data_IF_929656918961
#
_entry.id   IF_929656918961
#
_cell.length_a   1.000
_cell.length_b   1.000
_cell.length_c   1.000
_cell.angle_alpha   90.00
_cell.angle_beta   90.00
_cell.angle_gamma   90.00
#
_symmetry.space_group_name_H-M   'P 1'
#
loop_
_entity.id
_entity.type
_entity.pdbx_description
1 polymer ?
#
# COMPACT_ATOMS: atom_id res chain seq x y z
N UNK A 1 14.62 -13.63 0.39
CA UNK A 1 15.40 -12.63 0.96
C UNK A 1 15.28 -11.26 1.00
N UNK A 2 15.30 -10.54 2.12
CA UNK A 2 14.54 -9.09 2.68
C UNK A 2 15.41 -7.81 1.57
N UNK A 3 14.90 -7.30 0.16
CA UNK A 3 15.23 -6.26 -0.15
C UNK A 3 16.54 -5.25 0.62
N UNK A 4 16.15 -4.85 1.90
CA UNK A 4 17.32 -3.98 3.19
C UNK A 4 18.43 -5.12 2.92
N UNK A 5 19.10 -6.28 2.14
CA UNK A 5 20.46 -6.78 2.35
C UNK A 5 20.39 -6.79 1.45
N UNK A 6 20.04 -7.00 0.02
CA UNK A 6 20.58 -7.24 -1.02
C UNK A 6 20.65 -6.24 -2.14
N UNK A 7 19.38 -5.20 -2.67
CA UNK A 7 18.98 -4.10 -2.95
C UNK A 7 19.15 -3.03 -2.21
N UNK A 8 19.20 -2.58 -1.15
CA UNK A 8 18.56 -0.98 -0.33
C UNK A 8 19.94 -0.84 0.14
N UNK A 9 20.86 0.42 -0.21
CA UNK A 9 21.76 0.11 0.73
C UNK A 9 21.81 1.30 1.67
N UNK A 10 20.92 2.36 1.15
CA UNK A 10 20.15 3.85 1.91
C UNK A 10 19.05 3.73 2.94
N UNK A 11 18.34 2.60 2.37
CA UNK A 11 17.01 2.57 2.91
C UNK A 11 16.88 1.44 4.15
N UNK A 12 16.45 2.02 5.39
CA UNK A 12 16.40 0.93 6.59
C UNK A 12 15.36 0.48 6.67
N UNK A 13 14.78 -0.55 7.34
CA UNK A 13 13.16 -0.78 7.89
C UNK A 13 12.57 0.02 8.53
N UNK A 14 12.93 0.67 9.66
CA UNK A 14 12.41 1.90 10.50
C UNK A 14 11.78 3.14 9.43
N UNK A 15 12.59 3.45 8.25
CA UNK A 15 12.23 4.53 6.80
C UNK A 15 10.94 4.16 6.43
N UNK A 16 11.14 2.46 5.89
CA UNK A 16 9.98 1.89 5.44
C UNK A 16 9.10 2.01 5.99
N UNK A 17 8.84 2.03 7.71
CA UNK A 17 7.60 2.26 8.72
C UNK A 17 7.21 3.34 8.48
N UNK A 18 7.98 4.20 8.64
CA UNK A 18 7.80 5.62 8.75
C UNK A 18 6.67 6.36 7.55
N UNK A 19 7.29 5.67 6.20
CA UNK A 19 6.94 5.78 5.14
C UNK A 19 5.15 5.55 4.75
N UNK A 20 5.33 4.28 5.19
CA UNK A 20 3.72 3.45 5.68
C UNK A 20 2.70 4.12 5.97
N UNK A 21 3.39 4.56 7.39
CA UNK A 21 2.89 5.33 8.61
C UNK A 21 1.91 6.63 8.20
N UNK A 22 3.08 7.31 7.32
CA UNK A 22 2.32 8.43 6.51
C UNK A 22 1.47 8.45 5.79
N UNK A 23 1.70 7.27 4.42
CA UNK A 23 0.98 6.81 3.71
C UNK A 23 -0.59 6.80 4.09
N UNK A 24 -0.65 6.02 5.14
CA UNK A 24 -1.79 5.46 5.87
C UNK A 24 -3.13 6.29 6.57
N UNK A 25 -1.78 7.40 6.91
CA UNK A 25 -2.77 8.88 7.20
C UNK A 25 -3.12 9.47 5.87
N UNK A 26 -2.22 9.54 4.77
CA UNK A 26 -3.09 10.20 3.95
C UNK A 26 -4.31 10.03 3.49
N UNK A 27 -4.38 8.12 2.90
CA UNK A 27 -5.49 7.39 2.84
C UNK A 27 -6.68 7.50 3.72
N UNK A 28 -6.44 7.87 4.69
CA UNK A 28 -7.14 7.88 5.92
C UNK A 28 -8.12 8.86 5.78
N UNK A 29 -7.18 10.17 5.75
CA UNK A 29 -7.94 11.29 6.03
C UNK A 29 -8.36 11.55 4.54
N UNK A 30 -7.90 11.04 3.41
CA UNK A 30 -8.47 11.23 2.22
C UNK A 30 -9.90 10.29 1.78
N UNK A 31 -10.06 9.08 3.10
CA UNK A 31 -11.08 8.46 3.12
C UNK A 31 -10.93 7.56 1.63
N UNK A 32 -9.47 7.18 1.17
CA UNK A 32 -9.55 6.09 0.31
C UNK A 32 -10.58 4.73 0.31
N UNK A 33 -10.47 4.02 -0.64
CA UNK A 33 -10.82 3.02 -0.44
C UNK A 33 -9.79 2.10 0.28
N UNK A 34 -10.43 0.76 1.12
CA UNK A 34 -9.44 0.37 2.28
C UNK A 34 -8.51 -0.62 1.48
N UNK A 35 -8.69 -0.83 0.16
CA UNK A 35 -7.49 -1.38 -0.54
C UNK A 35 -6.76 -0.84 -1.50
N UNK A 36 -6.57 0.68 -1.10
CA UNK A 36 -5.64 1.43 -1.86
C UNK A 36 -4.34 1.26 -1.13
N UNK A 37 -4.63 1.77 0.24
CA UNK A 37 -3.17 1.51 0.69
C UNK A 37 -2.48 0.10 0.96
N UNK A 38 -3.10 -1.17 1.02
CA UNK A 38 -2.27 -2.49 0.77
C UNK A 38 -1.74 -2.76 -0.46
N UNK A 39 -2.25 -2.26 -1.64
CA UNK A 39 -2.26 -2.24 -2.90
C UNK A 39 -0.72 -1.09 -3.26
N UNK A 40 -0.73 0.33 -2.79
CA UNK A 40 0.51 0.79 -2.58
C UNK A 40 1.12 0.27 -1.79
N UNK A 41 0.95 -0.06 -0.88
CA UNK A 41 2.22 -1.46 0.19
C UNK A 41 3.08 -2.06 -1.11
N UNK A 42 2.00 -2.86 -1.21
CA UNK A 42 2.55 -3.50 -2.65
C UNK A 42 3.64 -3.26 -3.69
N UNK A 43 2.96 -1.79 -4.39
CA UNK A 43 3.81 -1.60 -5.25
C UNK A 43 5.29 -1.09 -4.50
N UNK A 44 5.13 -0.24 -3.84
CA UNK A 44 6.17 0.07 -3.31
C UNK A 44 7.39 -0.96 -2.94
N UNK A 45 6.88 -2.11 -2.34
CA UNK A 45 8.11 -3.33 -1.44
C UNK A 45 8.73 -3.67 -3.15
N UNK A 46 7.71 -4.20 -3.83
CA UNK A 46 7.88 -4.75 -5.25
C UNK A 46 9.25 -3.77 -6.22
N UNK A 47 8.80 -2.30 -6.08
CA UNK A 47 9.88 -1.67 -6.63
C UNK A 47 11.01 -1.02 -5.56
N UNK A 48 11.31 -1.25 -4.60
CA UNK A 48 12.28 -0.91 -3.17
C UNK A 48 13.05 -2.70 -3.61
N UNK A 49 12.58 -3.94 -4.46
CA UNK A 49 12.81 -5.25 -4.63
C UNK A 49 13.35 -5.06 -5.85
N UNK A 50 14.09 -4.42 -6.54
CA UNK A 50 14.25 -4.31 -7.76
C UNK A 50 15.54 -2.93 -8.49
N UNK A 51 14.95 -1.99 -7.73
CA UNK A 51 15.36 -0.61 -7.67
C UNK A 51 16.48 -0.13 -6.20
N UNK A 52 17.82 -0.10 -6.37
CA UNK A 52 18.20 0.33 -5.52
C UNK A 52 17.62 2.29 -5.01
N UNK A 53 17.38 2.53 -4.09
CA UNK A 53 16.47 4.21 -4.16
C UNK A 53 16.61 4.74 -2.84
N UNK A 54 17.60 6.05 -3.54
CA UNK A 54 18.14 6.78 -2.03
C UNK A 54 17.05 7.08 -1.49
N UNK A 55 17.50 7.40 -0.13
CA UNK A 55 16.40 7.99 0.76
C UNK A 55 15.43 9.22 0.74
N UNK A 56 16.10 10.03 -0.11
CA UNK A 56 15.62 11.53 -0.34
C UNK A 56 14.19 11.19 -1.42
N UNK A 57 13.95 10.18 -2.08
CA UNK A 57 13.26 9.68 -2.84
C UNK A 57 12.42 9.07 -2.35
N UNK A 58 12.04 8.42 -1.05
CA UNK A 58 11.30 7.40 -0.41
C UNK A 58 9.94 8.15 -0.36
N UNK A 59 9.94 9.31 0.37
CA UNK A 59 8.24 9.73 0.23
C UNK A 59 7.61 10.04 -1.06
N UNK A 60 8.94 10.56 -2.17
CA UNK A 60 7.61 10.57 -3.71
C UNK A 60 7.80 9.10 -4.33
N UNK A 61 8.45 8.77 -3.94
CA UNK A 61 8.20 6.73 -4.29
C UNK A 61 6.62 6.46 -3.55
N UNK A 62 6.37 6.31 -2.71
CA UNK A 62 5.22 6.49 -1.23
C UNK A 62 3.97 7.25 -2.56
N UNK A 63 3.98 8.30 -2.62
CA UNK A 63 3.10 9.46 -2.69
C UNK A 63 3.07 8.75 -4.67
N UNK A 64 3.81 8.16 -5.48
CA UNK A 64 3.13 7.61 -6.78
C UNK A 64 2.72 6.55 -6.75
N UNK A 65 3.24 5.63 -5.35
CA UNK A 65 2.37 4.45 -5.09
C UNK A 65 0.91 4.58 -4.54
N UNK A 66 0.59 5.46 -4.16
CA UNK A 66 -0.86 5.73 -3.30
C UNK A 66 -1.57 6.27 -5.01
N UNK A 67 -0.74 7.14 -5.79
CA UNK A 67 -1.32 7.66 -7.09
C UNK A 67 -1.44 6.31 -7.85
N UNK A 68 -1.17 5.75 -7.94
CA UNK A 68 -1.14 4.43 -8.97
C UNK A 68 -2.41 3.73 -8.70
N UNK A 69 -2.10 3.19 -7.05
CA UNK A 69 -3.36 2.46 -6.35
C UNK A 69 -4.78 3.26 -6.45
N UNK A 70 -4.46 4.20 -6.23
CA UNK A 70 -6.03 5.02 -6.24
C UNK A 70 -7.07 5.28 -7.11
N UNK A 71 -5.71 5.37 -8.54
CA UNK A 71 -6.22 5.17 -10.03
C UNK A 71 -6.79 3.75 -10.34
N UNK A 72 -6.14 2.74 -9.70
CA UNK A 72 -7.16 1.71 -10.25
C UNK A 72 -7.97 1.04 -9.27
N UNK A 73 -8.10 1.52 -7.71
CA UNK A 73 -9.31 1.12 -7.02
C UNK A 73 -10.52 2.22 -6.89
N UNK A 74 -10.28 3.18 -6.60
CA UNK A 74 -11.13 4.45 -6.82
C UNK A 74 -11.80 4.60 -8.22
N UNK A 75 -13.22 5.32 -7.73
CA UNK A 75 -13.73 6.30 -8.83
C UNK A 75 -13.47 7.37 -8.84
N UNK A 76 -12.97 7.93 -7.97
CA UNK A 76 -12.54 9.39 -8.31
C UNK A 76 -11.06 9.10 -7.91
N UNK A 77 -10.07 8.96 -8.25
CA UNK A 77 -8.51 9.11 -7.49
C UNK A 77 -8.21 10.27 -7.32
N UNK A 78 -6.90 9.87 -6.35
CA UNK A 78 -5.98 11.13 -5.84
C UNK A 78 -5.83 11.95 -6.84
N UNK A 79 -5.11 13.59 -7.08
CA UNK A 79 -4.47 13.88 -8.17
C UNK A 79 -2.98 14.07 -7.55
N UNK A 80 -2.40 14.57 -8.33
CA UNK A 80 -0.97 14.82 -8.11
C UNK A 80 -0.93 15.93 -7.26
N UNK A 81 -1.65 16.93 -7.56
CA UNK A 81 -1.48 18.21 -6.83
C UNK A 81 -1.75 18.16 -5.42
N UNK A 82 -2.68 17.25 -4.95
CA UNK A 82 -3.24 17.05 -3.86
C UNK A 82 -2.21 15.88 -2.74
N UNK A 83 -1.52 15.10 -3.65
CA UNK A 83 -0.74 14.47 -2.98
C UNK A 83 0.72 14.81 -2.54
N UNK A 84 1.04 16.17 -3.62
CA UNK A 84 1.89 17.20 -3.31
C UNK A 84 1.67 18.29 -2.48
N UNK A 85 0.21 18.39 -1.93
CA UNK A 85 0.26 19.09 -0.63
C UNK A 85 0.70 18.63 0.56
N UNK A 86 0.14 16.96 0.73
CA UNK A 86 0.47 16.24 1.94
C UNK A 86 1.61 15.60 2.02
N UNK A 87 3.02 16.45 1.01
CA UNK A 87 4.85 16.23 1.09
C UNK A 87 4.82 17.37 1.56
N UNK A 88 4.38 18.31 1.89
CA UNK A 88 4.44 19.77 2.64
C UNK A 88 5.30 20.51 1.19
N UNK A 89 4.52 20.07 -0.17
CA UNK A 89 5.15 20.36 -1.52
C UNK A 89 6.50 20.56 -1.63
N UNK A 90 7.06 19.61 -0.82
CA UNK A 90 8.43 19.07 -0.85
C UNK A 90 8.74 18.51 -2.47
N UNK A 91 7.80 18.31 -2.97
CA UNK A 91 7.66 16.89 -4.19
C UNK A 91 7.06 18.02 -5.58
N UNK A 92 7.20 18.23 -6.61
CA UNK A 92 6.53 18.91 -7.72
C UNK A 92 4.99 18.16 -8.31
N UNK A 93 4.33 18.46 -8.99
CA UNK A 93 3.22 17.40 -9.61
C UNK A 93 4.09 17.29 -10.69
N UNK A 94 4.74 17.54 -11.31
CA UNK A 94 5.60 17.37 -12.57
C UNK A 94 6.69 16.16 -12.36
N UNK A 95 7.50 16.45 -11.07
CA UNK A 95 8.31 15.09 -10.36
C UNK A 95 7.30 14.24 -10.34
N UNK A 96 6.03 14.03 -9.65
CA UNK A 96 5.12 12.80 -9.51
C UNK A 96 4.55 12.18 -10.77
N UNK A 97 4.44 12.68 -11.52
CA UNK A 97 3.74 12.26 -13.31
C UNK A 97 5.38 11.93 -13.86
N UNK A 98 6.42 12.21 -13.66
CA UNK A 98 7.93 11.38 -14.16
C UNK A 98 7.97 10.42 -13.57
N UNK A 99 7.85 10.47 -12.15
CA UNK A 99 7.81 9.27 -11.53
C UNK A 99 7.10 7.99 -11.83
N UNK A 100 5.37 8.44 -11.82
CA UNK A 100 5.02 7.62 -12.04
C UNK A 100 5.06 6.43 -13.13
N UNK A 101 5.68 6.78 -14.54
CA UNK A 101 6.13 6.21 -15.85
C UNK A 101 7.56 5.54 -15.27
N UNK A 102 7.99 5.75 -14.19
CA UNK A 102 9.41 5.11 -13.83
C UNK A 102 9.06 4.20 -13.02
N UNK A 103 7.63 3.95 -12.15
CA UNK A 103 7.55 2.72 -11.07
C UNK A 103 6.60 1.87 -12.02
N UNK A 104 5.91 2.79 -13.29
CA UNK A 104 4.81 1.33 -13.81
C UNK A 104 5.84 0.77 -15.21
N UNK A 105 6.83 1.41 -15.48
CA UNK A 105 8.20 0.69 -16.40
C UNK A 105 8.69 -0.73 -15.27
N UNK A 106 9.25 -0.14 -14.17
CA UNK A 106 9.96 -1.14 -13.41
C UNK A 106 8.37 -2.04 -12.78
N UNK A 107 7.92 -1.85 -12.37
CA UNK A 107 6.52 -3.00 -12.10
C UNK A 107 6.14 -3.94 -13.45
N UNK A 108 6.38 -3.24 -14.93
CA UNK A 108 6.31 -4.06 -15.97
C UNK A 108 4.56 -3.39 -16.30
N UNK A 109 3.81 -2.81 -15.58
CA UNK A 109 2.74 -2.28 -15.87
C UNK A 109 1.66 -3.20 -15.16
N UNK A 110 1.95 -4.08 -14.57
CA UNK A 110 1.62 -5.33 -13.46
C UNK A 110 1.52 -4.72 -12.00
N UNK A 111 0.03 -4.18 -12.16
CA UNK A 111 -0.28 -3.30 -11.24
C UNK A 111 -1.43 -4.10 -10.89
N UNK A 112 -2.37 -4.82 -11.02
CA UNK A 112 -3.43 -6.12 -10.90
C UNK A 112 -3.02 -7.09 -9.91
N UNK A 113 -1.91 -6.62 -8.40
CA UNK A 113 -1.86 -7.38 -7.93
C UNK A 113 -2.78 -7.91 -6.49
N UNK A 114 -2.91 -8.97 -6.36
CA UNK A 114 -3.74 -9.78 -5.57
C UNK A 114 -3.12 -8.74 -4.14
N UNK A 115 -4.58 -8.75 -3.25
CA UNK A 115 -3.95 -8.12 -1.77
C UNK A 115 -4.61 -8.93 -0.81
N UNK A 116 -4.48 -8.81 0.07
CA UNK A 116 -5.57 -9.81 1.76
C UNK A 116 -7.39 -9.25 1.38
N UNK A 117 -7.08 -7.98 0.87
CA UNK A 117 -8.64 -7.64 1.15
C UNK A 117 -9.62 -8.34 -0.06
N UNK A 118 -8.93 -9.06 -0.89
CA UNK A 118 -9.50 -9.31 -2.09
C UNK A 118 -10.27 -10.82 -1.80
N UNK A 119 -9.45 -11.37 -0.54
CA UNK A 119 -10.15 -12.88 -0.33
C UNK A 119 -10.71 -12.30 1.18
N UNK A 120 -10.90 -11.16 1.36
CA UNK A 120 -11.99 -11.19 2.79
C UNK A 120 -13.50 -11.32 2.42
N UNK A 121 -14.46 -10.87 1.21
CA UNK A 121 -15.11 -11.28 1.42
C UNK A 121 -15.60 -12.73 0.91
N UNK A 122 -14.63 -13.04 0.01
CA UNK A 122 -14.53 -14.78 -0.08
C UNK A 122 -14.92 -15.67 1.59
N UNK A 123 -13.62 -15.32 2.28
CA UNK A 123 -13.71 -15.61 3.08
C UNK A 123 -14.89 -15.60 4.39
N UNK A 124 -15.48 -14.41 4.38
CA UNK A 124 -16.59 -14.23 5.56
C UNK A 124 -18.22 -14.76 4.61
N UNK A 125 -17.94 -15.06 3.10
CA UNK A 125 -19.37 -15.59 2.62
C UNK A 125 -19.34 -17.30 3.09
N UNK A 126 -18.33 -17.77 3.62
CA UNK A 126 -18.20 -19.12 3.89
C UNK A 126 -18.34 -19.55 5.68
N UNK A 127 -18.06 -17.89 6.36
CA UNK A 127 -18.44 -18.29 7.85
C UNK A 127 -20.09 -18.30 8.23
N UNK A 128 -20.04 -19.08 8.76
CA UNK A 128 -21.38 -19.43 9.61
C UNK A 128 -22.23 -18.25 10.52
N UNK A 129 -21.82 -17.15 10.31
CA UNK A 129 -22.33 -15.86 10.51
C UNK A 129 -23.75 -14.84 9.96
N UNK A 130 -24.21 -14.08 11.55
CA UNK A 130 -25.24 -12.89 10.96
C UNK A 130 -24.64 -12.19 10.29
N UNK A 131 -25.26 -11.78 9.13
CA UNK A 131 -25.13 -10.50 8.14
C UNK A 131 -24.56 -9.07 9.30
N UNK A 132 -25.62 -9.08 10.01
CA UNK A 132 -25.11 -7.66 11.11
C UNK A 132 -23.90 -7.59 11.73
N UNK A 133 -23.38 -8.97 11.82
CA UNK A 133 -21.39 -8.66 12.48
C UNK A 133 -20.76 -8.91 11.35
N UNK A 134 -21.15 -9.33 10.16
CA UNK A 134 -19.90 -9.05 9.19
C UNK A 134 -19.19 -8.46 9.01
N UNK A 135 -20.34 -6.95 9.22
CA UNK A 135 -19.86 -5.30 8.41
C UNK A 135 -18.86 -4.82 9.97
N UNK A 136 -19.10 -5.74 11.10
CA UNK A 136 -17.59 -5.07 12.03
C UNK A 136 -16.53 -5.79 11.43
N UNK A 137 -16.72 -7.18 11.61
CA UNK A 137 -15.64 -8.31 11.34
C UNK A 137 -14.90 -7.67 9.69
N UNK A 138 -15.54 -7.72 8.80
CA UNK A 138 -15.04 -6.56 7.68
C UNK A 138 -13.95 -5.42 8.14
N UNK A 139 -14.65 -4.34 9.36
CA UNK A 139 -13.45 -3.42 9.39
C UNK A 139 -12.66 -4.05 10.02
N UNK A 140 -12.66 -4.73 11.18
CA UNK A 140 -11.74 -5.30 12.38
C UNK A 140 -10.78 -6.10 11.10
N UNK A 141 -10.47 -6.50 11.04
CA UNK A 141 -10.00 -7.31 9.49
C UNK A 141 -9.13 -6.39 8.44
N UNK A 142 -10.25 -5.17 7.93
CA UNK A 142 -9.17 -4.18 7.64
C UNK A 142 -7.99 -3.40 7.89
N UNK A 143 -8.69 -3.14 9.24
CA UNK A 143 -7.46 -2.34 10.53
C UNK A 143 -6.50 -3.21 10.52
N UNK A 144 -6.48 -4.72 10.70
CA UNK A 144 -5.14 -5.87 11.01
C UNK A 144 -4.53 -5.65 9.32
N UNK A 145 -5.27 -6.17 8.69
CA UNK A 145 -4.24 -5.73 7.00
C UNK A 145 -3.57 -4.51 7.12
N UNK A 146 -4.27 -3.80 7.33
CA UNK A 146 -3.61 -2.39 7.00
C UNK A 146 -2.40 -2.37 8.44
N UNK A 147 -2.72 -3.09 9.34
CA UNK A 147 -1.63 -3.10 10.13
C UNK A 147 -0.30 -3.84 9.54
N UNK A 148 -0.86 -5.14 9.30
CA UNK A 148 0.41 -5.55 8.78
C UNK A 148 0.75 -5.42 7.23
N UNK A 149 0.55 -4.28 6.63
CA UNK A 149 0.75 -3.76 5.41
C UNK A 149 1.96 -2.38 6.39
N UNK A 150 2.11 -2.16 7.13
CA UNK A 150 2.52 -1.39 7.65
C UNK A 150 3.95 -2.24 8.44
N UNK A 151 4.29 -3.27 8.98
CA UNK A 151 5.24 -4.00 9.30
C UNK A 151 5.85 -5.11 8.50
N UNK A 152 7.14 -4.58 7.81
CA UNK A 152 7.96 -5.14 7.19
C UNK A 152 7.55 -7.10 7.11
N UNK A 153 7.76 -7.71 8.80
CA UNK A 153 7.91 -8.65 9.02
C UNK A 153 6.38 -9.95 7.54
N UNK A 154 5.29 -8.89 7.73
CA UNK A 154 4.36 -9.28 6.97
C UNK A 154 4.25 -9.08 5.31
N UNK A 155 5.47 -8.23 4.80
CA UNK A 155 5.53 -8.18 3.48
C UNK A 155 6.02 -9.16 2.67
N UNK A 156 6.36 -10.39 3.17
CA UNK A 156 6.58 -11.70 2.60
C UNK A 156 5.34 -12.76 2.13
N UNK A 157 4.52 -12.90 3.15
CA UNK A 157 3.48 -13.37 3.47
C UNK A 157 2.49 -13.50 2.11
N UNK A 158 1.87 -14.41 2.35
CA UNK A 158 1.18 -15.04 0.91
C UNK A 158 -0.67 -13.94 1.54
N UNK A 159 -1.19 -13.20 0.28
CA UNK A 159 -2.09 -12.10 0.77
C UNK A 159 -3.30 -13.14 1.46
N UNK A 160 -3.38 -14.30 1.70
CA UNK A 160 -4.45 -14.94 1.56
C UNK A 160 -4.32 -15.17 3.25
N UNK A 161 -3.89 -15.47 3.44
CA UNK A 161 -2.87 -15.88 4.94
C UNK A 161 -3.10 -15.10 5.83
N UNK A 162 -2.57 -13.61 5.71
CA UNK A 162 -3.13 -12.49 5.86
C UNK A 162 -4.12 -12.07 6.25
N UNK A 163 -5.02 -12.02 4.67
CA UNK A 163 -6.63 -12.23 5.45
C UNK A 163 -7.17 -12.97 5.66
N UNK A 164 -6.66 -14.06 5.95
CA UNK A 164 -7.51 -15.49 7.30
C UNK A 164 -7.07 -15.02 8.32
N UNK A 165 -5.84 -14.77 8.89
CA UNK A 165 -5.54 -14.27 10.10
C UNK A 165 -6.18 -12.83 10.50
N UNK A 166 -5.79 -12.42 9.44
CA UNK A 166 -6.73 -10.87 10.16
C UNK A 166 -8.40 -11.25 10.41
N UNK A 167 -9.06 -11.58 9.37
CA UNK A 167 -10.59 -12.02 9.97
C UNK A 167 -10.74 -12.75 11.02
N UNK A 168 -9.34 -13.59 11.33
CA UNK A 168 -9.82 -14.55 12.91
C UNK A 168 -8.67 -14.42 13.91
N UNK A 169 -8.89 -13.34 13.81
CA UNK A 169 -8.30 -11.87 15.45
C UNK A 169 -8.92 -11.37 15.93
#
# INVERSE_FOLDING_TARGET
>A
CSYFKCVQKDIQPFMRRMVSTWMLEVCEEQKCEEEVFPLAMNYLDRFLAVVPTRKCHLQLLGAVCMFLASKLKETIPLTAEKLCIYTDNSIKPQELLEWELVVLGKLKWNLAAVTPHDFIEHILRKLPLPKDKLLLIRKHAQTFIALCATDFNFAMYPPSMIATGSVGA
#
